data_IF_849090734476
#
_entry.id   IF_849090734476
#
_cell.length_a   1.000
_cell.length_b   1.000
_cell.length_c   1.000
_cell.angle_alpha   90.00
_cell.angle_beta   90.00
_cell.angle_gamma   90.00
#
_symmetry.space_group_name_H-M   'P 1'
#
loop_
_entity.id
_entity.type
_entity.pdbx_description
1 polymer ?
#
# COMPACT_ATOMS: atom_id res chain seq x y z
N UNK A 1 -10.74 -35.60 -3.04
CA UNK A 1 -10.64 -33.93 -2.95
C UNK A 1 -9.99 -33.92 -4.69
N UNK A 2 -9.46 -34.45 -5.38
CA UNK A 2 -8.67 -34.13 -6.25
C UNK A 2 -9.53 -33.98 -8.00
N UNK A 3 -10.32 -34.03 -8.01
CA UNK A 3 -11.21 -34.12 -9.56
C UNK A 3 -11.64 -32.62 -9.66
N UNK A 4 -12.04 -32.01 -8.69
CA UNK A 4 -13.13 -30.57 -8.86
C UNK A 4 -11.90 -29.42 -9.22
N UNK A 5 -10.80 -29.59 -8.84
CA UNK A 5 -9.64 -28.48 -9.22
C UNK A 5 -9.32 -28.58 -10.72
N UNK A 6 -8.97 -29.99 -11.17
CA UNK A 6 -8.99 -30.37 -12.60
C UNK A 6 -9.83 -29.82 -13.29
N UNK A 7 -11.16 -29.94 -13.25
CA UNK A 7 -12.68 -29.41 -14.01
C UNK A 7 -12.83 -27.98 -14.09
N UNK A 8 -12.07 -27.55 -13.16
CA UNK A 8 -12.20 -25.87 -13.20
C UNK A 8 -10.96 -25.49 -13.98
N UNK A 9 -9.93 -26.28 -13.79
CA UNK A 9 -8.88 -25.09 -14.65
C UNK A 9 -9.12 -25.74 -16.05
N UNK A 10 -9.58 -27.17 -16.16
CA UNK A 10 -10.23 -27.14 -17.75
C UNK A 10 -11.37 -25.91 -18.68
N UNK A 11 -12.04 -25.42 -17.53
CA UNK A 11 -12.92 -24.46 -18.22
C UNK A 11 -12.68 -22.77 -18.01
N UNK A 12 -10.86 -22.81 -17.68
CA UNK A 12 -10.44 -21.60 -17.39
C UNK A 12 -9.90 -21.02 -18.50
N UNK A 13 -10.24 -19.67 -18.97
CA UNK A 13 -9.31 -19.37 -19.90
C UNK A 13 -7.93 -19.55 -19.98
N UNK A 14 -7.68 -19.85 -20.87
CA UNK A 14 -5.71 -19.66 -21.04
C UNK A 14 -4.66 -18.60 -20.74
N UNK A 15 -5.84 -17.38 -20.97
CA UNK A 15 -5.18 -16.08 -20.67
C UNK A 15 -5.36 -16.00 -19.05
N UNK A 16 -5.88 -16.48 -18.59
CA UNK A 16 -6.63 -16.48 -16.76
C UNK A 16 -5.88 -17.41 -16.16
N UNK A 17 -4.91 -18.14 -16.68
CA UNK A 17 -4.37 -19.57 -16.23
C UNK A 17 -2.78 -19.03 -16.20
N UNK A 18 -2.72 -18.48 -17.38
CA UNK A 18 -1.07 -17.94 -17.70
C UNK A 18 -0.81 -16.63 -16.35
N UNK A 19 -2.03 -15.96 -16.03
CA UNK A 19 -1.99 -14.92 -15.18
C UNK A 19 -1.60 -14.99 -13.96
N UNK A 20 -2.56 -16.43 -13.56
CA UNK A 20 -2.81 -16.70 -12.05
C UNK A 20 -1.62 -17.63 -11.94
N UNK A 21 -0.75 -18.33 -12.75
CA UNK A 21 0.45 -19.03 -12.92
C UNK A 21 1.33 -18.05 -12.75
N UNK A 22 1.54 -16.69 -13.47
CA UNK A 22 2.38 -15.48 -13.01
C UNK A 22 2.19 -15.16 -11.45
N UNK A 23 1.05 -14.92 -11.19
CA UNK A 23 0.89 -14.55 -9.89
C UNK A 23 1.11 -15.08 -9.15
N UNK A 24 1.49 -16.26 -9.22
CA UNK A 24 1.37 -17.37 -7.74
C UNK A 24 2.95 -17.17 -7.97
N UNK A 25 3.27 -17.27 -9.05
CA UNK A 25 5.14 -17.52 -9.15
C UNK A 25 5.90 -16.35 -8.46
N UNK A 26 5.46 -15.21 -8.87
CA UNK A 26 5.62 -13.90 -8.43
C UNK A 26 5.79 -13.96 -6.85
N UNK A 27 4.16 -14.07 -6.23
CA UNK A 27 4.03 -14.69 -4.94
C UNK A 27 4.80 -15.34 -4.13
N UNK A 28 5.29 -16.35 -4.72
CA UNK A 28 6.14 -16.98 -4.05
C UNK A 28 7.72 -16.72 -4.06
N UNK A 29 8.05 -16.45 -5.62
CA UNK A 29 9.21 -15.27 -5.05
C UNK A 29 9.24 -14.37 -4.22
N UNK A 30 8.15 -13.66 -4.13
CA UNK A 30 7.98 -12.68 -3.38
C UNK A 30 8.12 -12.98 -1.52
N UNK A 31 7.87 -13.94 -1.35
CA UNK A 31 7.85 -14.80 0.01
C UNK A 31 9.13 -15.12 0.14
N UNK A 32 9.69 -16.07 -0.68
CA UNK A 32 10.92 -16.73 -0.27
C UNK A 32 11.80 -15.62 -0.20
N UNK A 33 11.97 -14.65 -0.55
CA UNK A 33 12.91 -13.45 -1.22
C UNK A 33 12.54 -12.91 0.24
N UNK A 34 11.49 -12.48 0.85
CA UNK A 34 11.36 -11.97 2.35
C UNK A 34 11.67 -12.79 3.32
N UNK A 35 11.46 -13.72 2.73
CA UNK A 35 12.40 -15.20 4.22
C UNK A 35 13.66 -15.00 4.69
N UNK A 36 13.95 -14.81 3.26
CA UNK A 36 15.30 -14.72 3.44
C UNK A 36 15.94 -13.53 3.82
N UNK A 37 16.07 -12.18 2.87
CA UNK A 37 16.20 -11.20 2.70
C UNK A 37 14.96 -10.20 3.44
N UNK A 38 15.17 -9.87 4.69
CA UNK A 38 14.42 -9.05 5.79
C UNK A 38 13.91 -7.97 4.55
N UNK A 39 12.73 -7.49 3.94
CA UNK A 39 12.76 -6.44 3.31
C UNK A 39 13.59 -5.14 4.29
N UNK A 40 14.03 -4.50 3.55
CA UNK A 40 14.70 -3.21 4.84
C UNK A 40 14.64 -1.92 4.00
N UNK A 41 13.96 -1.02 3.92
CA UNK A 41 13.61 0.17 3.40
C UNK A 41 15.10 0.64 2.83
N UNK A 42 15.64 0.91 1.50
CA UNK A 42 16.75 1.49 1.10
C UNK A 42 16.29 2.78 0.40
N UNK A 43 16.13 3.66 0.68
CA UNK A 43 16.51 5.35 0.14
C UNK A 43 16.99 5.43 -1.25
N UNK A 44 17.75 4.99 -1.59
CA UNK A 44 18.40 4.92 -3.01
C UNK A 44 17.95 3.64 -3.77
N UNK A 45 16.90 3.14 -3.05
CA UNK A 45 16.05 2.33 -4.28
C UNK A 45 14.67 3.04 -4.64
N UNK A 46 14.35 4.39 -4.24
CA UNK A 46 13.60 5.37 -4.55
C UNK A 46 13.73 5.82 -5.87
N UNK A 47 14.83 6.47 -6.46
CA UNK A 47 15.29 6.80 -7.47
C UNK A 47 14.93 6.07 -8.76
N UNK A 48 14.65 5.26 -8.85
CA UNK A 48 14.71 4.04 -10.21
C UNK A 48 12.78 4.36 -9.61
N UNK A 49 12.12 4.45 -8.86
CA UNK A 49 11.06 3.71 -8.79
C UNK A 49 9.86 5.12 -9.04
N UNK A 50 10.44 6.31 -9.12
CA UNK A 50 9.74 7.52 -9.32
C UNK A 50 10.16 7.76 -10.81
N UNK A 51 8.42 8.22 -11.40
CA UNK A 51 8.44 8.03 -12.95
C UNK A 51 8.89 9.40 -13.29
N UNK A 52 10.25 9.34 -14.20
CA UNK A 52 11.15 10.94 -14.58
C UNK A 52 10.25 11.70 -15.37
N UNK A 53 9.18 11.03 -15.82
CA UNK A 53 8.10 12.01 -16.98
C UNK A 53 7.39 13.31 -16.69
N UNK A 54 7.59 13.00 -15.08
CA UNK A 54 6.61 13.78 -14.17
C UNK A 54 7.22 15.12 -13.70
N UNK A 55 7.10 16.32 -14.68
CA UNK A 55 8.00 17.37 -14.05
C UNK A 55 7.96 18.06 -12.91
N UNK A 56 6.92 17.65 -11.59
CA UNK A 56 6.33 17.95 -10.58
C UNK A 56 7.47 16.92 -9.71
N UNK A 57 8.08 15.61 -10.11
CA UNK A 57 9.18 14.99 -9.21
C UNK A 57 10.78 15.12 -9.61
N UNK A 58 11.00 15.86 -10.78
CA UNK A 58 12.53 16.25 -11.41
C UNK A 58 13.20 16.30 -10.13
N UNK A 59 12.49 17.56 -9.22
CA UNK A 59 13.48 17.87 -8.28
C UNK A 59 13.92 17.18 -7.18
N UNK A 60 12.86 16.25 -6.89
CA UNK A 60 13.07 14.67 -5.74
C UNK A 60 14.04 13.76 -6.61
N UNK A 61 13.95 14.13 -7.92
CA UNK A 61 14.62 12.77 -8.43
C UNK A 61 16.32 13.16 -8.44
N UNK A 62 16.57 14.54 -8.79
CA UNK A 62 17.85 15.20 -8.82
C UNK A 62 18.12 14.83 -7.10
N UNK A 63 17.19 15.31 -6.09
CA UNK A 63 17.70 15.57 -4.79
C UNK A 63 18.83 13.59 -4.29
N UNK A 64 17.69 12.95 -5.21
CA UNK A 64 18.02 11.60 -5.07
C UNK A 64 19.07 11.13 -5.41
N UNK A 65 19.26 11.57 -6.53
CA UNK A 65 20.65 11.44 -7.10
C UNK A 65 22.08 11.90 -6.57
N UNK A 66 21.67 13.01 -6.01
CA UNK A 66 22.72 14.02 -5.33
C UNK A 66 23.23 12.73 -4.06
N UNK A 67 22.11 12.00 -3.56
CA UNK A 67 22.10 11.73 -1.68
C UNK A 67 21.55 12.26 -0.88
N UNK A 68 21.14 13.59 -1.19
CA UNK A 68 20.47 14.31 -0.50
C UNK A 68 18.99 14.48 -0.12
N UNK A 69 18.89 12.93 1.15
CA UNK A 69 17.50 12.62 1.08
C UNK A 69 16.18 13.53 2.24
N UNK A 70 16.93 14.40 2.59
CA UNK A 70 16.48 15.42 3.11
C UNK A 70 15.29 16.45 2.43
N UNK A 71 16.32 16.89 1.23
CA UNK A 71 15.67 17.79 0.39
C UNK A 71 15.17 16.88 -1.18
N UNK A 72 15.23 15.85 -0.90
CA UNK A 72 14.25 14.81 -1.76
C UNK A 72 12.68 14.41 -0.75
N UNK A 73 12.96 14.43 0.77
CA UNK A 73 11.57 14.10 1.17
C UNK A 73 10.86 15.22 1.28
N UNK A 74 11.20 16.55 1.41
CA UNK A 74 10.39 17.75 1.26
C UNK A 74 9.90 18.12 0.22
N UNK A 75 10.97 18.04 -1.50
CA UNK A 75 10.38 17.71 -2.40
C UNK A 75 9.17 16.63 -2.47
N UNK A 76 9.42 15.48 -2.18
CA UNK A 76 8.37 14.90 -2.49
C UNK A 76 7.33 15.04 -1.76
N UNK A 77 7.03 15.74 -0.30
CA UNK A 77 5.96 16.13 0.68
C UNK A 77 5.36 17.31 -0.33
N UNK A 78 5.99 18.28 -0.86
CA UNK A 78 5.36 19.35 -1.20
C UNK A 78 4.14 18.69 -2.55
N UNK A 79 5.03 17.81 -3.39
CA UNK A 79 4.15 17.56 -4.13
C UNK A 79 3.06 16.26 -4.08
N UNK A 80 2.92 15.47 -3.43
CA UNK A 80 2.03 15.33 -2.81
C UNK A 80 1.12 16.15 -2.02
N UNK A 81 1.61 17.33 -1.15
CA UNK A 81 0.37 18.47 -0.82
C UNK A 81 -0.33 19.19 -1.39
N UNK A 82 0.45 19.31 -3.32
CA UNK A 82 -0.02 19.85 -4.19
C UNK A 82 -0.75 18.95 -5.14
N UNK A 83 -0.58 17.85 -5.40
CA UNK A 83 -1.18 16.87 -6.39
C UNK A 83 -2.40 16.81 -6.70
N UNK A 84 -2.77 16.95 -7.55
CA UNK A 84 -4.07 16.68 -8.01
C UNK A 84 -4.73 15.76 -7.37
N UNK A 85 -6.15 15.80 -6.61
CA UNK A 85 -6.64 14.67 -5.64
C UNK A 85 -6.92 13.40 -6.87
N UNK A 86 -6.52 12.28 -6.62
CA UNK A 86 -6.90 10.88 -6.86
C UNK A 86 -7.21 10.08 -6.15
N UNK A 87 -7.29 10.40 -4.80
CA UNK A 87 -7.62 9.49 -3.89
C UNK A 87 -9.02 10.03 -2.17
N UNK A 88 -9.87 9.73 -2.44
CA UNK A 88 -11.05 10.10 -1.45
C UNK A 88 -10.04 10.68 -0.13
N UNK A 89 -8.88 10.31 0.13
CA UNK A 89 -7.83 10.26 1.65
C UNK A 89 -6.96 11.02 1.36
N UNK A 90 -7.35 12.44 0.86
CA UNK A 90 -6.90 13.44 0.03
C UNK A 90 -6.00 14.61 1.30
N UNK A 91 -4.57 15.03 0.66
CA UNK A 91 -4.34 16.10 2.23
C UNK A 91 -4.75 17.16 2.06
N UNK A 92 -5.46 17.80 1.06
CA UNK A 92 -6.31 18.97 1.33
C UNK A 92 -7.60 18.90 1.62
N UNK A 93 -8.28 17.72 1.35
CA UNK A 93 -9.74 17.32 2.08
C UNK A 93 -9.50 17.33 3.20
N UNK A 94 -8.72 16.47 3.63
CA UNK A 94 -8.50 15.98 5.17
C UNK A 94 -9.11 16.15 6.32
N UNK A 95 -8.76 17.66 6.57
CA UNK A 95 -10.01 18.37 7.54
C UNK A 95 -11.17 18.05 7.15
N UNK A 96 -11.97 18.67 5.69
CA UNK A 96 -13.38 19.15 5.97
C UNK A 96 -13.82 17.37 6.10
N UNK A 97 -13.23 16.45 5.84
CA UNK A 97 -12.92 14.85 5.71
C UNK A 97 -13.25 14.56 7.01
N UNK A 98 -12.58 14.72 7.89
CA UNK A 98 -12.83 14.55 9.41
C UNK A 98 -13.88 15.20 9.97
N UNK A 99 -14.20 16.15 9.54
CA UNK A 99 -15.39 17.16 10.72
C UNK A 99 -16.47 16.63 9.73
N UNK A 100 -16.60 16.41 8.39
CA UNK A 100 -17.76 15.78 8.20
C UNK A 100 -17.98 14.07 8.67
N UNK A 101 -17.14 13.41 9.28
CA UNK A 101 -17.34 12.02 10.00
C UNK A 101 -17.55 12.13 11.30
N UNK A 102 -17.03 13.02 12.13
CA UNK A 102 -17.03 13.49 13.07
C UNK A 102 -18.77 14.39 13.17
N UNK A 103 -19.28 14.80 12.25
CA UNK A 103 -20.26 15.40 12.34
C UNK A 103 -21.46 14.25 12.17
N UNK A 104 -21.42 13.15 11.55
CA UNK A 104 -22.39 12.32 11.06
C UNK A 104 -21.43 10.75 11.98
N UNK A 105 -20.84 10.88 12.26
CA UNK A 105 -20.89 9.42 13.19
C UNK A 105 -19.92 10.12 14.77
N UNK A 106 -20.96 10.49 14.99
CA UNK A 106 -20.04 11.15 16.67
C UNK A 106 -19.46 10.31 17.80
N UNK A 107 -19.26 9.27 17.50
CA UNK A 107 -18.56 8.02 18.34
C UNK A 107 -17.11 7.82 17.54
N UNK A 108 -17.03 8.11 16.37
CA UNK A 108 -15.76 7.81 15.23
C UNK A 108 -14.74 8.41 16.45
N UNK A 109 -14.36 8.96 16.83
CA UNK A 109 -12.99 9.18 17.49
C UNK A 109 -12.26 8.33 18.45
N UNK A 110 -13.48 8.18 19.39
CA UNK A 110 -13.33 6.97 20.59
C UNK A 110 -13.36 5.69 19.73
N UNK A 111 -13.84 5.27 18.33
CA UNK A 111 -13.91 3.58 18.03
C UNK A 111 -12.64 3.50 17.43
N UNK A 112 -12.50 4.72 16.36
CA UNK A 112 -10.73 4.85 15.75
C UNK A 112 -9.61 4.45 16.76
N UNK A 113 -9.55 4.97 17.59
CA UNK A 113 -8.72 4.96 19.01
C UNK A 113 -8.56 3.75 19.33
N UNK A 114 -9.59 3.22 19.62
CA UNK A 114 -9.68 2.13 20.54
C UNK A 114 -9.85 0.68 18.97
N UNK A 115 -9.75 1.18 18.08
CA UNK A 115 -9.00 0.21 16.41
C UNK A 115 -7.91 0.40 16.64
N UNK A 116 -7.19 1.60 16.50
CA UNK A 116 -5.82 1.87 16.57
C UNK A 116 -5.04 0.76 17.58
N UNK A 117 -5.23 1.24 18.96
CA UNK A 117 -4.62 0.25 19.80
C UNK A 117 -4.91 -1.33 19.74
N UNK A 118 -5.91 -1.68 19.15
CA UNK A 118 -5.87 -3.02 18.51
C UNK A 118 -4.60 -3.70 17.96
N UNK A 119 -4.61 -2.94 16.42
CA UNK A 119 -4.02 -2.96 15.85
C UNK A 119 -2.51 -3.06 16.06
N UNK A 120 -2.40 -1.89 17.26
CA UNK A 120 -1.08 -2.01 17.81
C UNK A 120 -0.34 -3.26 18.65
N UNK A 121 -1.63 -3.92 19.52
CA UNK A 121 -1.62 -5.10 19.75
C UNK A 121 -1.27 -6.32 19.07
N UNK A 122 -1.40 -6.30 17.32
CA UNK A 122 -1.59 -7.01 16.61
C UNK A 122 -3.30 -7.47 16.08
N UNK A 123 -3.67 -6.90 16.44
CA UNK A 123 -5.39 -7.02 15.94
C UNK A 123 -5.55 -6.66 14.64
N UNK A 124 -6.20 -7.28 13.79
CA UNK A 124 -6.59 -6.78 12.45
C UNK A 124 -8.04 -6.77 12.25
N UNK A 125 -8.79 -5.69 11.86
CA UNK A 125 -10.12 -5.78 11.18
C UNK A 125 -9.92 -6.05 9.55
N UNK A 126 -10.06 -6.93 9.26
CA UNK A 126 -9.97 -7.08 7.20
C UNK A 126 -11.01 -8.07 6.49
N UNK A 127 -11.44 -7.58 5.32
CA UNK A 127 -12.43 -7.84 5.10
C UNK A 127 -13.52 -7.78 5.42
N UNK A 128 -14.18 -7.60 6.26
CA UNK A 128 -15.45 -8.03 6.56
C UNK A 128 -15.19 -9.18 7.82
N UNK A 129 -13.87 -9.60 8.31
CA UNK A 129 -13.81 -10.15 9.96
C UNK A 129 -12.85 -9.32 11.01
N UNK A 130 -13.41 -9.45 12.29
CA UNK A 130 -12.40 -8.63 13.13
C UNK A 130 -11.87 -9.63 14.34
N UNK A 131 -10.96 -8.96 14.65
CA UNK A 131 -9.98 -9.46 15.43
C UNK A 131 -8.82 -10.57 14.80
N UNK A 132 -8.22 -10.23 14.10
CA UNK A 132 -7.54 -11.40 12.83
C UNK A 132 -6.18 -11.22 13.54
N UNK A 133 -5.74 -12.18 13.52
CA UNK A 133 -3.85 -12.52 14.15
C UNK A 133 -3.19 -12.62 13.23
N UNK A 134 -1.70 -12.58 12.88
CA UNK A 134 -1.41 -12.76 11.76
C UNK A 134 0.54 -13.23 12.16
N UNK A 135 0.62 -13.30 13.02
CA UNK A 135 1.36 -13.70 14.16
C UNK A 135 1.19 -15.12 14.00
N UNK A 136 2.00 -16.17 13.23
CA UNK A 136 1.92 -17.97 13.03
C UNK A 136 2.72 -18.13 12.60
#
# INVERSE_FOLDING_TARGET
MKGRSLARLARMDKTELAWRSRAKARTLFDRTAAAVVRPRWNRRDLASRLSRSAASLCKTAESLALQDFDEAHRALSRHFADAPQRFPIARAIRRALVERVVRELPASPSEAAARADRVLSGHYDLLGYRGLRFDG
#
